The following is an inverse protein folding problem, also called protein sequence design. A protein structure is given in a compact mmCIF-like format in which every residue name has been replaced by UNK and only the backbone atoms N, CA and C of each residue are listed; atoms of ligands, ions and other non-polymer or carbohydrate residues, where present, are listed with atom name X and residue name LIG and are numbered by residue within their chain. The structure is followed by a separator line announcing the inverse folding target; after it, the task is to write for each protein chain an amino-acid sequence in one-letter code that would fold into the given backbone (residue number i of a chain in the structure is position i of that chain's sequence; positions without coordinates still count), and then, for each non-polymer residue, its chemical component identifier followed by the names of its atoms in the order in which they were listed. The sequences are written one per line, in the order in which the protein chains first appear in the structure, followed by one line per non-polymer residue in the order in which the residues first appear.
data_IF_638049790493
#
_entry.id   IF_638049790493
#
_cell.length_a   1.000
_cell.length_b   1.000
_cell.length_c   1.000
_cell.angle_alpha   90.00
_cell.angle_beta   90.00
_cell.angle_gamma   90.00
#
_symmetry.space_group_name_H-M   'P 1'
#
loop_
_entity.id
_entity.type
_entity.pdbx_description
1 polymer ?
#
# COMPACT_ATOMS: atom_id res chain seq x y z
N UNK A 1 8.42 5.85 2.07
CA UNK A 1 8.53 4.39 2.67
C UNK A 1 7.12 4.07 3.53
N UNK A 2 6.60 3.17 3.15
CA UNK A 2 5.12 2.90 3.37
C UNK A 2 5.63 2.27 4.68
N UNK A 3 4.35 1.76 5.61
CA UNK A 3 4.41 1.23 6.86
C UNK A 3 4.68 -0.13 6.87
N UNK A 4 4.60 -1.10 6.31
CA UNK A 4 4.59 -1.99 5.87
C UNK A 4 5.65 -2.42 4.43
N UNK A 5 6.94 -3.62 4.41
CA UNK A 5 6.92 -3.73 3.04
C UNK A 5 6.05 -4.58 2.59
N UNK A 6 5.20 -4.32 1.59
CA UNK A 6 4.98 -4.79 0.38
C UNK A 6 5.90 -5.34 -1.04
N UNK A 7 5.46 -6.27 -1.79
CA UNK A 7 5.60 -6.66 -3.15
C UNK A 7 4.82 -5.54 -3.79
N UNK A 8 5.55 -4.79 -5.13
CA UNK A 8 4.70 -3.66 -5.72
C UNK A 8 4.66 -2.42 -4.61
N UNK A 9 5.00 -2.21 -3.91
CA UNK A 9 5.19 -1.14 -2.89
C UNK A 9 5.41 0.50 -3.60
N UNK A 10 5.31 1.18 -4.11
CA UNK A 10 5.42 2.36 -4.90
C UNK A 10 6.47 3.57 -4.09
N UNK A 11 7.41 3.35 -3.15
CA UNK A 11 8.47 3.72 -2.63
C UNK A 11 8.98 4.67 -3.32
N UNK A 12 9.62 4.17 -4.60
CA UNK A 12 10.72 4.33 -5.84
C UNK A 12 9.65 5.65 -6.75
N UNK A 13 8.33 5.38 -6.95
CA UNK A 13 7.67 6.59 -7.68
C UNK A 13 6.73 7.61 -7.00
N UNK A 14 6.87 7.87 -5.66
CA UNK A 14 5.95 8.28 -4.88
C UNK A 14 6.68 9.53 -5.09
N UNK A 15 7.51 10.41 -5.42
CA UNK A 15 8.00 11.45 -5.92
C UNK A 15 7.32 12.06 -6.93
N UNK A 16 7.52 11.42 -7.77
CA UNK A 16 7.01 11.12 -9.36
C UNK A 16 5.50 11.54 -9.26
N UNK A 17 4.84 10.36 -8.41
CA UNK A 17 3.34 10.60 -8.29
C UNK A 17 2.62 12.10 -7.81
N UNK A 18 3.62 12.16 -6.63
CA UNK A 18 3.03 13.21 -6.22
C UNK A 18 3.05 14.37 -6.47
N UNK A 19 4.34 14.33 -7.46
CA UNK A 19 4.20 15.60 -8.53
C UNK A 19 3.25 16.15 -9.65
N UNK A 20 2.46 14.96 -9.72
CA UNK A 20 1.26 14.84 -10.65
C UNK A 20 -0.06 15.19 -9.67
N UNK A 21 -0.21 15.12 -8.39
CA UNK A 21 -1.32 15.35 -7.85
C UNK A 21 -1.85 16.43 -7.93
N UNK A 22 -2.98 16.62 -8.46
CA UNK A 22 -3.60 17.66 -8.99
C UNK A 22 -4.14 18.50 -7.49
N UNK A 23 -4.41 19.84 -7.62
CA UNK A 23 -5.39 20.47 -6.49
C UNK A 23 -6.55 19.46 -5.88
N UNK A 24 -6.68 19.61 -4.80
CA UNK A 24 -7.86 18.72 -4.23
C UNK A 24 -8.30 18.99 -2.98
N UNK A 25 -9.70 18.61 -2.61
CA UNK A 25 -9.99 18.96 -1.00
C UNK A 25 -9.84 17.13 0.15
N UNK A 26 -10.50 16.79 -1.20
CA UNK A 26 -10.49 15.08 -1.13
C UNK A 26 -9.80 13.81 -1.60
N UNK A 27 -8.46 13.25 -0.37
CA UNK A 27 -7.52 12.39 -1.20
C UNK A 27 -8.22 11.12 -0.63
N UNK A 28 -8.44 9.95 -1.72
CA UNK A 28 -8.93 8.82 -1.32
C UNK A 28 -8.03 7.74 -1.84
N UNK A 29 -7.63 6.87 -0.89
CA UNK A 29 -6.55 5.61 -1.80
C UNK A 29 -7.35 4.76 -1.10
N UNK A 30 -7.88 3.97 -2.27
CA UNK A 30 -8.50 2.71 -2.24
C UNK A 30 -8.29 1.45 -1.90
N UNK A 31 -6.78 1.26 -2.47
CA UNK A 31 -5.62 0.07 -2.02
C UNK A 31 -4.90 1.16 -1.16
N UNK A 32 -4.93 1.23 -0.06
CA UNK A 32 -3.98 1.72 0.72
C UNK A 32 -2.17 0.65 1.09
N UNK A 33 -2.79 -0.10 0.94
CA UNK A 33 -1.50 -1.65 1.38
C UNK A 33 -0.53 -0.79 2.41
N UNK A 34 0.73 -0.37 1.82
CA UNK A 34 2.01 0.25 2.75
C UNK A 34 2.25 1.53 2.56
N UNK A 35 0.84 2.45 1.87
CA UNK A 35 0.93 3.48 1.92
C UNK A 35 1.77 4.56 1.54
N UNK A 36 2.83 4.17 0.81
CA UNK A 36 3.89 4.93 0.58
C UNK A 36 3.99 5.92 -0.54
N UNK A 37 2.41 5.98 -0.77
CA UNK A 37 2.16 7.53 -1.76
C UNK A 37 1.32 8.78 -0.62
N UNK A 38 0.28 8.25 0.12
CA UNK A 38 -0.27 8.80 1.32
C UNK A 38 0.39 9.33 2.26
N UNK A 39 1.86 8.81 2.86
CA UNK A 39 2.47 8.94 3.96
C UNK A 39 3.70 10.23 3.26
N UNK A 40 4.06 10.17 1.84
CA UNK A 40 4.93 10.78 1.09
C UNK A 40 3.71 12.59 1.16
N UNK A 41 2.68 12.41 0.60
CA UNK A 41 1.73 13.64 -0.22
C UNK A 41 2.03 14.67 1.39
N UNK A 42 1.64 15.55 0.63
CA UNK A 42 0.69 16.57 1.86
C UNK A 42 -0.77 16.37 2.51
N UNK A 43 -0.72 16.16 3.50
CA UNK A 43 -2.22 16.45 4.05
C UNK A 43 -3.33 16.81 3.41
N UNK A 44 -4.28 16.43 2.76
CA UNK A 44 -5.56 17.08 2.32
C UNK A 44 -6.41 17.47 3.12
N UNK A 45 -7.67 18.24 3.21
CA UNK A 45 -8.80 18.64 3.97
C UNK A 45 -9.29 17.30 4.75
N UNK A 46 -9.71 16.45 3.63
CA UNK A 46 -10.41 14.96 4.12
C UNK A 46 -9.58 14.08 3.25
N UNK A 47 -8.69 12.99 4.25
CA UNK A 47 -8.08 11.81 3.61
C UNK A 47 -8.54 10.84 4.09
N UNK A 48 -9.08 9.94 3.05
CA UNK A 48 -9.38 8.79 3.04
C UNK A 48 -8.39 7.81 2.78
N UNK A 49 -8.32 6.54 3.43
CA UNK A 49 -7.65 5.13 3.33
C UNK A 49 -8.48 4.02 3.50
N UNK A 50 -8.20 3.26 2.67
CA UNK A 50 -8.78 1.95 2.63
C UNK A 50 -8.25 0.50 1.96
N UNK A 51 -8.45 -0.50 2.37
CA UNK A 51 -8.12 -1.95 2.09
C UNK A 51 -8.95 -2.74 2.19
N UNK A 52 -8.99 -3.83 1.45
CA UNK A 52 -9.70 -5.09 1.82
C UNK A 52 -9.21 -5.76 2.65
N UNK A 53 -7.78 -5.65 2.94
CA UNK A 53 -7.11 -6.93 3.28
C UNK A 53 -7.06 -6.48 5.30
N UNK A 54 -8.00 -7.07 5.74
CA UNK A 54 -8.12 -6.66 6.93
C UNK A 54 -7.26 -6.09 8.26
N UNK A 55 -6.04 -7.39 8.01
CA UNK A 55 -4.76 -7.56 8.60
C UNK A 55 -3.64 -6.21 8.39
N UNK A 56 -4.48 -5.50 6.61
CA UNK A 56 -3.65 -4.28 6.64
C UNK A 56 -4.11 -3.24 7.24
N UNK A 57 -5.63 -3.02 7.53
CA UNK A 57 -6.17 -2.04 7.93
C UNK A 57 -5.76 -2.04 9.28
N UNK A 58 -6.11 -3.13 10.50
CA UNK A 58 -6.03 -3.11 11.28
C UNK A 58 -4.40 -2.64 11.43
N UNK A 59 -3.70 -2.77 10.89
CA UNK A 59 -2.01 -1.96 11.19
C UNK A 59 -2.27 -0.53 10.77
N UNK A 60 -3.19 -0.20 10.26
CA UNK A 60 -3.26 1.07 10.03
C UNK A 60 -4.29 1.78 11.08
N UNK A 61 -5.35 1.25 11.42
CA UNK A 61 -5.86 1.43 12.73
C UNK A 61 -5.41 2.13 14.02
N UNK A 62 -4.44 0.58 14.19
CA UNK A 62 -3.80 0.16 15.24
C UNK A 62 -2.58 1.03 15.96
N UNK A 63 -1.74 1.44 14.84
CA UNK A 63 -0.91 2.79 14.37
C UNK A 63 -1.44 4.00 14.81
N UNK A 64 -2.99 4.17 14.00
CA UNK A 64 -3.72 5.44 14.41
C UNK A 64 -4.25 5.50 16.22
N UNK A 65 -4.93 4.36 16.43
CA UNK A 65 -5.23 4.59 18.03
C UNK A 65 -3.89 4.72 18.89
N UNK A 66 -3.22 4.11 18.72
CA UNK A 66 -2.52 2.93 19.82
C UNK A 66 -1.71 4.38 20.59
N UNK A 67 -1.01 4.56 21.76
CA UNK A 67 -0.30 5.89 22.12
C UNK A 67 1.40 5.41 21.61
N UNK A 68 1.79 6.96 21.45
CA UNK A 68 2.87 6.68 20.72
C UNK A 68 4.06 6.37 21.79
N UNK A 69 3.94 6.18 22.93
CA UNK A 69 5.06 5.59 23.38
C UNK A 69 5.42 4.13 23.43
N UNK A 70 4.59 3.79 23.01
CA UNK A 70 4.57 2.22 23.04
C UNK A 70 5.59 1.40 22.25
N UNK A 71 5.56 2.53 21.20
CA UNK A 71 6.13 1.79 19.59
C UNK A 71 7.98 1.88 20.10
N UNK A 72 8.47 2.63 20.94
CA UNK A 72 10.13 2.64 21.91
C UNK A 72 10.63 1.06 22.21
N UNK A 73 9.41 0.81 22.83
CA UNK A 73 9.86 -0.80 23.46
C UNK A 73 9.46 -2.23 22.10
N UNK A 74 9.14 -1.34 20.97
CA UNK A 74 8.95 -2.49 19.99
C UNK A 74 10.18 -3.26 19.75
N UNK A 75 10.75 -4.66 19.46
CA UNK A 75 11.64 -5.40 18.93
C UNK A 75 10.93 -6.42 18.30
N UNK A 76 11.81 -6.37 16.92
CA UNK A 76 11.20 -7.63 16.33
C UNK A 76 12.52 -8.35 16.05
N UNK A 77 12.90 -9.69 16.83
CA UNK A 77 13.73 -10.44 16.75
C UNK A 77 13.39 -11.76 15.70
N UNK A 78 13.79 -12.21 15.03
CA UNK A 78 13.71 -12.62 14.14
C UNK A 78 13.58 -14.33 14.65
N UNK A 79 12.93 -15.14 14.79
CA UNK A 79 13.15 -16.22 15.12
C UNK A 79 11.98 -17.38 14.04
N UNK A 80 12.05 -18.62 13.52
CA UNK A 80 11.18 -19.29 12.64
C UNK A 80 10.09 -19.55 13.53
N UNK A 81 10.21 -20.36 14.62
CA UNK A 81 9.02 -20.87 15.46
C UNK A 81 8.10 -20.18 15.84
N UNK A 82 8.86 -18.45 16.47
CA UNK A 82 7.78 -17.46 16.79
C UNK A 82 6.61 -17.01 15.61
N UNK A 83 7.32 -16.93 13.90
CA UNK A 83 6.83 -16.35 13.48
C UNK A 83 5.95 -17.44 12.56
N UNK A 84 6.21 -18.80 12.52
CA UNK A 84 4.88 -20.07 12.81
C UNK A 84 3.64 -20.32 13.44
N UNK A 85 4.18 -19.63 14.37
CA UNK A 85 2.84 -19.42 15.58
C UNK A 85 2.20 -18.01 15.43
N UNK A 86 2.82 -17.28 14.90
CA UNK A 86 1.86 -16.16 14.42
C UNK A 86 0.86 -16.05 13.10
N UNK A 87 1.45 -16.80 12.01
CA UNK A 87 0.93 -17.30 10.62
C UNK A 87 -0.61 -17.56 11.34
N UNK A 88 -0.87 -18.71 12.10
CA UNK A 88 -1.89 -19.62 12.71
C UNK A 88 -2.57 -18.54 13.59
N UNK A 89 -2.45 -17.58 14.40
CA UNK A 89 -2.70 -16.86 15.29
C UNK A 89 -3.61 -15.81 14.66
N UNK A 90 -5.13 -15.72 15.24
CA UNK A 90 -6.20 -15.71 14.92
C UNK A 90 -6.79 -14.94 15.83
N UNK A 91 -6.86 -14.70 17.24
CA UNK A 91 -7.08 -13.99 18.19
C UNK A 91 -6.00 -13.23 18.87
N UNK A 92 -6.66 -11.92 19.49
CA UNK A 92 -5.49 -11.36 20.15
C UNK A 92 -5.93 -10.84 21.63
N UNK A 93 -5.02 -10.69 22.60
CA UNK A 93 -5.32 -10.36 23.64
C UNK A 93 -5.59 -8.44 23.78
N UNK A 94 -5.26 -7.69 22.92
CA UNK A 94 -4.71 -6.46 22.59
C UNK A 94 -4.83 -6.10 21.36
N UNK A 95 -4.99 -4.97 20.57
CA UNK A 95 -4.48 -3.76 19.45
C UNK A 95 -3.15 -4.26 19.60
N UNK A 96 -2.09 -3.98 20.87
CA UNK A 96 -1.11 -4.07 20.63
C UNK A 96 -0.81 -5.14 20.13
N UNK A 97 -1.30 -6.82 20.73
CA UNK A 97 -0.59 -7.89 20.47
C UNK A 97 -0.84 -7.94 18.77
N UNK A 98 -2.42 -7.53 18.43
CA UNK A 98 -2.62 -7.47 16.67
C UNK A 98 -1.51 -7.05 16.09
N UNK A 99 -1.11 -5.78 16.76
CA UNK A 99 -0.33 -4.45 15.80
C UNK A 99 1.07 -5.28 15.76
N UNK A 100 1.72 -5.69 16.80
CA UNK A 100 2.88 -6.59 16.99
C UNK A 100 3.40 -7.71 16.11
N UNK A 101 1.92 -8.21 16.09
CA UNK A 101 2.17 -9.95 15.28
C UNK A 101 1.72 -9.54 13.78
N UNK A 102 0.76 -8.61 13.24
CA UNK A 102 1.18 -7.89 11.86
C UNK A 102 2.34 -7.47 11.43
N UNK A 103 2.77 -6.48 12.09
CA UNK A 103 4.38 -6.16 12.01
C UNK A 103 5.71 -6.60 11.94
N UNK A 104 5.47 -7.81 12.94
CA UNK A 104 6.62 -8.94 12.96
C UNK A 104 6.77 -9.99 11.32
N UNK A 105 5.48 -10.22 11.01
CA UNK A 105 5.17 -10.80 9.84
C UNK A 105 5.18 -10.07 8.90
N UNK A 106 5.04 -9.08 8.70
CA UNK A 106 5.53 -8.57 7.63
C UNK A 106 7.17 -7.99 7.66
N UNK A 107 7.99 -8.53 8.81
CA UNK A 107 8.94 -7.54 8.87
C UNK A 107 9.82 -8.89 8.27
N UNK A 108 9.81 -9.86 9.24
CA UNK A 108 10.78 -11.20 9.10
C UNK A 108 10.15 -12.12 7.97
N UNK A 109 9.31 -11.48 7.07
CA UNK A 109 9.33 -12.37 6.33
C UNK A 109 9.75 -12.16 5.11
N UNK A 110 10.15 -13.17 3.93
CA UNK A 110 10.59 -13.43 2.62
C UNK A 110 10.08 -12.09 2.02
N UNK A 111 11.00 -10.87 1.41
CA UNK A 111 10.01 -9.72 0.95
C UNK A 111 9.00 -9.28 0.83
N UNK A 112 8.62 -9.33 2.49
CA UNK A 112 7.47 -8.74 3.29
C UNK A 112 5.92 -9.59 2.62
N UNK A 113 6.15 -11.07 2.09
CA UNK A 113 4.97 -11.36 1.80
C UNK A 113 4.19 -11.97 2.56
N UNK A 114 4.49 -11.73 4.30
CA UNK A 114 3.49 -12.47 5.17
C UNK A 114 3.48 -14.36 5.10
N UNK A 115 4.11 -14.40 4.67
CA UNK A 115 3.69 -15.94 4.14
C UNK A 115 4.56 -16.80 4.60
N UNK A 116 5.90 -16.64 3.96
CA UNK A 116 7.28 -17.54 4.56
C UNK A 116 8.13 -16.96 5.13
N UNK A 117 9.26 -17.41 5.73
CA UNK A 117 10.48 -16.92 6.67
C UNK A 117 11.13 -16.44 6.17
N UNK A 118 11.72 -15.20 5.83
CA UNK A 118 12.76 -14.68 5.02
C UNK A 118 13.96 -14.64 6.37
N UNK A 119 13.75 -14.67 7.32
CA UNK A 119 14.99 -14.47 8.39
C UNK A 119 15.88 -13.55 8.49
N UNK A 120 16.79 -13.09 8.82
CA UNK A 120 17.52 -11.96 9.80
C UNK A 120 17.43 -10.78 8.65
N UNK A 121 17.22 -9.79 8.37
CA UNK A 121 17.64 -8.56 8.00
C UNK A 121 16.93 -7.55 8.24
N UNK A 122 17.25 -7.21 10.00
CA UNK A 122 16.71 -6.44 10.17
C UNK A 122 17.04 -5.47 11.65
N UNK A 123 16.65 -4.39 11.66
CA UNK A 123 17.11 -2.85 11.71
C UNK A 123 16.41 -2.09 13.29
N UNK A 124 16.80 -1.90 13.95
CA UNK A 124 16.45 -0.55 15.08
C UNK A 124 14.91 0.00 13.97
N UNK A 125 15.15 0.86 13.32
CA UNK A 125 14.96 1.10 12.45
C UNK A 125 13.34 1.25 12.22
N UNK A 126 12.35 -0.11 12.66
CA UNK A 126 11.32 -0.01 12.25
C UNK A 126 10.24 0.46 13.78
N UNK A 127 10.85 0.36 14.68
CA UNK A 127 10.12 1.01 16.23
C UNK A 127 10.14 2.37 15.93
N UNK A 128 11.34 3.49 15.82
CA UNK A 128 11.46 4.67 15.41
C UNK A 128 10.21 5.27 13.80
N UNK A 129 10.15 4.59 12.91
CA UNK A 129 9.64 4.97 12.15
C UNK A 129 7.54 4.66 11.83
N UNK A 130 7.61 3.34 12.73
CA UNK A 130 6.42 3.42 13.06
C UNK A 130 5.65 4.45 14.18
N UNK A 131 6.89 4.67 14.89
CA UNK A 131 6.41 6.21 15.78
C UNK A 131 6.79 7.51 15.29
N UNK A 132 6.96 7.55 14.06
CA UNK A 132 6.87 8.59 13.53
C UNK A 132 5.69 8.59 12.19
N UNK A 133 4.99 7.64 11.65
CA UNK A 133 3.92 7.45 10.91
C UNK A 133 2.94 7.53 12.11
N UNK A 134 2.83 7.15 13.19
CA UNK A 134 1.58 7.06 14.28
C UNK A 134 1.62 8.64 14.49
N UNK A 135 2.62 9.36 14.57
CA UNK A 135 2.92 10.73 14.63
C UNK A 135 2.27 11.54 13.73
N UNK A 136 2.70 11.35 12.59
CA UNK A 136 2.08 11.93 10.83
C UNK A 136 0.10 11.35 11.06
N UNK A 137 0.18 10.30 11.32
CA UNK A 137 -1.58 9.70 11.41
C UNK A 137 -2.29 10.75 12.25
N UNK A 138 -1.82 10.89 13.43
CA UNK A 138 -2.44 11.80 14.72
C UNK A 138 -2.55 13.29 13.96
N UNK A 139 -1.42 13.45 13.73
CA UNK A 139 -1.72 15.20 12.61
C UNK A 139 -2.54 15.31 11.54
N UNK A 140 -2.70 14.21 11.03
CA UNK A 140 -3.63 14.25 9.83
C UNK A 140 -4.99 14.85 9.41
N UNK A 141 -5.35 15.93 9.61
CA UNK A 141 -6.89 16.42 9.90
C UNK A 141 -7.83 15.18 9.03
N UNK A 142 -8.66 15.00 9.72
CA UNK A 142 -10.38 14.51 8.70
C UNK A 142 -9.90 13.07 8.22
N UNK A 143 -9.00 12.14 9.10
CA UNK A 143 -8.53 11.24 8.80
C UNK A 143 -9.44 9.83 9.03
N UNK A 144 -10.12 9.53 7.88
CA UNK A 144 -10.74 8.32 8.46
C UNK A 144 -9.88 7.09 7.34
N UNK A 145 -10.64 5.84 7.98
CA UNK A 145 -9.82 4.49 7.60
C UNK A 145 -10.86 3.73 7.64
N UNK A 146 -11.22 2.89 6.28
CA UNK A 146 -12.23 1.77 6.36
C UNK A 146 -11.25 0.50 5.42
N UNK A 147 -12.49 -0.41 5.97
CA UNK A 147 -11.75 -1.88 5.06
C UNK A 147 -13.34 -2.62 4.38
N UNK A 148 -13.53 -1.58 3.26
CA UNK A 148 -14.77 -1.71 2.63
C UNK A 148 -14.25 -2.34 0.47
N UNK A 149 -14.57 -2.48 0.15
CA UNK A 149 -14.76 -3.41 -1.20
C UNK A 149 -14.32 -1.64 -2.17
N UNK A 150 -13.10 -1.45 -2.68
CA UNK A 150 -13.25 -0.38 -3.63
C UNK A 150 -14.24 0.57 -4.04
N UNK A 151 -14.87 -0.03 -4.81
CA UNK A 151 -16.16 0.30 -5.82
C UNK A 151 -16.82 0.86 -4.52
N UNK A 152 -17.02 0.38 -3.37
CA UNK A 152 -18.24 1.65 -2.58
C UNK A 152 -17.47 2.72 -1.95
N UNK A 153 -16.26 2.53 -1.89
CA UNK A 153 -15.52 3.37 -1.28
C UNK A 153 -15.35 4.96 -2.83
N UNK A 154 -15.05 4.28 -3.76
CA UNK A 154 -14.63 5.72 -4.47
C UNK A 154 -16.13 5.67 -5.14
N UNK A 155 -17.49 5.43 -5.02
CA UNK A 155 -18.87 5.93 -5.24
C UNK A 155 -18.87 6.46 -3.78
N UNK A 156 -18.61 6.09 -2.73
CA UNK A 156 -19.23 7.17 -1.60
C UNK A 156 -18.18 8.73 -1.63
N UNK A 157 -17.53 8.53 -2.14
CA UNK A 157 -16.06 9.68 -1.79
C UNK A 157 -15.89 10.68 -3.54
N UNK A 158 -16.99 10.06 -4.08
CA UNK A 158 -16.47 10.57 -6.05
C UNK A 158 -17.25 12.12 -5.60
N UNK A 159 -16.40 12.71 -5.94
CA UNK A 159 -16.63 14.32 -6.20
C UNK A 159 -15.58 15.53 -7.22
N UNK A 160 -16.03 16.43 -7.66
CA UNK A 160 -14.95 17.01 -8.26
C UNK A 160 -13.96 17.80 -7.32
N UNK A 161 -13.79 17.53 -6.12
CA UNK A 161 -13.37 18.09 -5.29
C UNK A 161 -12.30 16.87 -5.09
N UNK A 162 -12.50 15.71 -5.33
CA UNK A 162 -11.89 14.33 -5.29
C UNK A 162 -10.80 13.87 -5.78
N UNK A 163 -9.71 13.73 -4.92
CA UNK A 163 -8.73 13.17 -6.38
C UNK A 163 -8.35 11.60 -5.19
N UNK A 164 -8.25 10.56 -6.70
CA UNK A 164 -8.23 9.30 -6.01
C UNK A 164 -6.65 8.81 -6.40
N UNK A 165 -6.11 8.03 -5.54
CA UNK A 165 -4.85 7.32 -6.39
C UNK A 165 -5.06 5.76 -5.79
N UNK A 166 -4.94 5.13 -7.17
CA UNK A 166 -5.15 3.93 -6.85
C UNK A 166 -3.66 2.89 -7.42
N UNK A 167 -3.50 2.12 -6.80
CA UNK A 167 -2.87 0.88 -6.78
C UNK A 167 -3.22 -0.52 -6.22
N UNK A 168 -3.82 -1.32 -7.35
CA UNK A 168 -4.92 -2.44 -7.01
C UNK A 168 -3.27 -3.70 -7.25
N UNK A 169 -4.06 -4.43 -6.51
CA UNK A 169 -3.07 -5.82 -7.16
C UNK A 169 -3.00 -6.42 -7.91
N UNK A 170 -1.82 -6.53 -8.77
CA UNK A 170 -1.65 -7.02 -10.34
C UNK A 170 -2.27 -7.93 -10.57
N UNK A 171 -3.17 -8.26 -12.35
CA UNK A 171 -3.47 -9.96 -12.37
C UNK A 171 -2.35 -10.83 -12.32
N UNK A 172 -2.66 -11.61 -11.73
CA UNK A 172 -2.01 -12.96 -11.80
C UNK A 172 -0.73 -13.57 -13.12
N UNK A 173 -1.61 -13.57 -14.20
CA UNK A 173 -0.89 -13.71 -15.43
C UNK A 173 0.67 -12.75 -15.31
N UNK A 174 1.37 -12.28 -14.86
CA UNK A 174 2.73 -11.96 -14.98
C UNK A 174 2.85 -12.14 -12.99
N UNK A 175 2.40 -12.75 -12.89
CA UNK A 175 3.22 -13.26 -11.17
C UNK A 175 3.09 -14.65 -11.42
N UNK A 176 4.52 -15.18 -11.36
CA UNK A 176 4.76 -16.61 -10.92
C UNK A 176 4.17 -17.33 -10.01
N UNK A 177 3.89 -16.36 -8.71
CA UNK A 177 3.55 -17.03 -7.49
C UNK A 177 2.48 -16.31 -6.38
N UNK A 178 1.29 -16.25 -5.82
CA UNK A 178 0.56 -15.73 -4.97
C UNK A 178 1.34 -15.27 -3.79
N UNK A 179 1.74 -13.59 -4.30
CA UNK A 179 2.61 -13.50 -3.34
C UNK A 179 1.78 -12.71 -1.89
N UNK A 180 0.93 -13.34 -1.57
CA UNK A 180 0.20 -12.63 0.00
C UNK A 180 -0.78 -11.71 -0.10
N UNK A 181 -1.38 -11.66 -1.50
CA UNK A 181 -2.40 -10.93 -1.55
C UNK A 181 -3.94 -12.23 -1.52
N UNK A 182 -4.62 -12.10 -0.17
CA UNK A 182 -6.03 -12.84 0.28
C UNK A 182 -7.03 -12.50 -1.29
N UNK A 183 -7.19 -13.02 -1.50
CA UNK A 183 -8.92 -13.09 -2.23
C UNK A 183 -8.92 -11.57 -3.47
N UNK A 184 -7.94 -11.44 -4.26
CA UNK A 184 -7.86 -9.88 -4.68
C UNK A 184 -8.30 -10.09 -6.21
N UNK A 185 -9.40 -10.55 -6.80
CA UNK A 185 -9.39 -10.62 -8.54
C UNK A 185 -10.09 -9.41 -8.60
N UNK A 186 -9.01 -8.52 -8.79
CA UNK A 186 -10.01 -7.04 -9.09
C UNK A 186 -9.53 -6.78 -10.55
N UNK A 187 -10.70 -7.14 -11.39
CA UNK A 187 -10.71 -6.82 -12.57
C UNK A 187 -10.13 -5.50 -13.28
N UNK A 188 -9.11 -5.49 -14.11
CA UNK A 188 -8.76 -4.00 -14.51
C UNK A 188 -9.84 -3.24 -15.88
N UNK A 189 -10.52 -4.67 -16.06
CA UNK A 189 -11.86 -3.75 -16.84
C UNK A 189 -12.76 -3.78 -16.02
N UNK A 190 -13.04 -3.72 -15.00
CA UNK A 190 -14.17 -2.93 -13.65
C UNK A 190 -13.21 -1.97 -13.31
N UNK A 191 -12.04 -1.82 -12.82
CA UNK A 191 -11.70 -0.30 -12.64
C UNK A 191 -12.03 0.52 -13.78
N UNK A 192 -11.72 -0.03 -14.83
CA UNK A 192 -11.60 1.24 -16.45
C UNK A 192 -13.34 1.98 -16.26
N UNK A 193 -13.91 0.74 -16.36
CA UNK A 193 -15.55 0.64 -16.23
C UNK A 193 -16.08 2.44 -15.36
N UNK A 194 -15.85 1.15 -14.00
CA UNK A 194 -16.09 2.63 -12.65
C UNK A 194 -14.97 3.78 -13.02
N UNK A 195 -14.10 4.11 -13.12
CA UNK A 195 -13.04 5.42 -13.48
C UNK A 195 -13.72 5.82 -14.43
N UNK A 196 -13.90 5.61 -15.57
CA UNK A 196 -15.15 6.49 -17.10
C UNK A 196 -16.47 7.10 -16.22
N UNK A 197 -16.81 6.81 -15.14
CA UNK A 197 -18.16 6.77 -14.73
C UNK A 197 -17.78 8.39 -13.31
N UNK A 198 -16.58 8.25 -12.36
CA UNK A 198 -16.47 9.24 -11.51
C UNK A 198 -15.90 10.66 -12.21
N UNK A 199 -16.32 11.33 -11.14
CA UNK A 199 -16.32 12.87 -11.20
C UNK A 199 -14.98 13.72 -11.05
N UNK A 200 -14.19 13.02 -9.93
CA UNK A 200 -12.82 13.05 -9.49
C UNK A 200 -11.94 12.59 -10.22
N UNK A 201 -10.71 13.20 -10.02
CA UNK A 201 -9.58 12.94 -10.36
C UNK A 201 -8.50 11.71 -10.18
N UNK A 202 -7.84 10.88 -11.02
CA UNK A 202 -7.36 9.79 -10.64
C UNK A 202 -5.97 9.64 -10.94
N UNK A 203 -5.33 9.29 -10.43
CA UNK A 203 -4.04 8.62 -10.94
C UNK A 203 -4.00 6.68 -10.43
N UNK A 204 -3.79 6.12 -11.70
CA UNK A 204 -4.01 4.70 -11.36
C UNK A 204 -2.22 4.25 -11.85
N UNK A 205 -1.78 3.44 -11.01
CA UNK A 205 -0.35 2.44 -11.08
C UNK A 205 -0.66 0.81 -11.64
N UNK A 206 0.00 1.13 -12.11
CA UNK A 206 -0.21 -0.70 -12.96
C UNK A 206 1.25 -1.63 -13.39
N UNK A 207 1.58 -2.47 -14.18
CA UNK A 207 2.18 -3.09 -14.57
C UNK A 207 2.21 -2.86 -16.13
N UNK A 208 3.33 -2.34 -17.17
CA UNK A 208 3.10 -2.24 -18.24
C UNK A 208 2.98 -3.96 -18.78
N UNK A 209 1.54 -3.59 -19.62
CA UNK A 209 1.23 -4.47 -20.31
C UNK A 209 -0.05 -4.32 -22.06
N UNK A 210 0.45 -4.77 -22.65
CA UNK A 210 -0.77 -4.40 -23.91
C UNK A 210 -2.03 -4.12 -23.48
N UNK A 211 -2.32 -5.37 -22.82
CA UNK A 211 -3.82 -5.54 -22.62
C UNK A 211 -4.17 -4.43 -21.43
N UNK A 212 -3.76 -4.08 -20.51
CA UNK A 212 -3.76 -2.78 -19.95
C UNK A 212 -3.75 -1.99 -20.28
N UNK A 213 -2.98 -1.41 -21.57
CA UNK A 213 -2.46 0.21 -22.46
C UNK A 213 -3.90 -0.09 -23.38
N UNK A 214 -4.59 -1.46 -23.66
CA UNK A 214 -5.93 -1.56 -24.46
C UNK A 214 -6.81 -1.06 -24.05
N UNK A 215 -7.24 -1.56 -22.92
CA UNK A 215 -8.32 -1.12 -21.43
C UNK A 215 -8.32 0.22 -21.22
N UNK A 216 -7.19 0.64 -21.08
CA UNK A 216 -7.04 2.41 -20.70
C UNK A 216 -6.68 3.45 -21.38
N UNK A 217 -7.35 2.62 -22.76
CA UNK A 217 -6.56 3.74 -24.22
C UNK A 217 -7.06 5.19 -24.15
N UNK A 218 -8.48 5.19 -23.43
CA UNK A 218 -8.95 6.51 -23.29
C UNK A 218 -8.48 7.35 -22.57
N UNK A 219 -7.63 6.84 -21.53
CA UNK A 219 -6.99 8.07 -20.51
C UNK A 219 -5.33 8.72 -21.01
N UNK A 220 -5.30 9.01 -20.15
CA UNK A 220 -3.81 9.40 -20.64
C UNK A 220 -2.97 8.23 -19.92
N UNK A 221 -2.12 7.93 -20.51
CA UNK A 221 -0.82 7.01 -19.97
C UNK A 221 0.43 7.02 -20.27
N UNK A 222 1.09 7.31 -19.12
CA UNK A 222 2.94 7.20 -19.22
C UNK A 222 2.99 6.50 -18.69
N UNK A 223 4.36 5.85 -19.75
CA UNK A 223 5.51 5.05 -19.18
C UNK A 223 6.18 5.11 -18.33
N UNK A 224 6.64 4.73 -17.16
CA UNK A 224 7.73 5.18 -15.72
C UNK A 224 8.10 3.16 -15.94
N UNK A 225 9.83 3.86 -15.92
CA UNK A 225 10.74 2.90 -15.52
C UNK A 225 11.01 2.56 -14.07
N UNK A 226 11.78 1.87 -14.06
CA UNK A 226 11.76 2.06 -12.03
C UNK A 226 13.08 0.90 -11.92
N UNK A 227 14.51 1.26 -11.32
CA UNK A 227 15.72 0.54 -10.99
C UNK A 227 14.76 -0.23 -9.71
N UNK A 228 14.58 -1.62 -10.00
CA UNK A 228 14.82 -2.71 -8.48
C UNK A 228 16.15 -3.27 -8.93
N UNK A 229 17.13 -2.79 -7.41
CA UNK A 229 18.22 -4.02 -7.77
C UNK A 229 17.56 -5.21 -6.34
N UNK A 230 17.83 -6.42 -7.00
CA UNK A 230 17.80 -7.52 -6.84
C UNK A 230 18.63 -7.76 -5.69
N UNK A 231 18.72 -7.86 -4.15
CA UNK A 231 19.41 -7.81 -3.32
C UNK A 231 19.57 -9.56 -3.11
N UNK A 232 20.42 -10.06 -3.36
CA UNK A 232 21.33 -11.53 -3.33
C UNK A 232 22.27 -11.40 -3.67
N UNK A 233 23.66 -11.59 -2.47
CA UNK A 233 24.88 -11.89 -2.66
C UNK A 233 25.63 -11.38 -3.89
N UNK A 234 25.93 -10.40 -3.77
CA UNK A 234 27.01 -9.51 -4.56
C UNK A 234 26.61 -9.67 -6.01
N UNK A 235 25.49 -9.72 -6.52
CA UNK A 235 25.38 -9.27 -7.99
C UNK A 235 24.88 -7.96 -8.52
N UNK A 236 25.19 -6.74 -9.01
CA UNK A 236 24.62 -5.51 -9.45
C UNK A 236 23.75 -5.84 -10.44
N UNK A 237 22.74 -6.87 -10.00
CA UNK A 237 21.93 -7.00 -11.25
C UNK A 237 20.49 -6.04 -10.91
N UNK A 238 20.75 -4.79 -11.29
CA UNK A 238 19.56 -3.73 -11.26
C UNK A 238 18.10 -4.79 -12.60
N UNK A 239 17.35 -4.80 -12.24
CA UNK A 239 16.47 -4.97 -13.18
C UNK A 239 15.24 -3.90 -13.43
N UNK A 240 15.61 -2.65 -14.65
CA UNK A 240 14.32 -2.05 -15.11
C UNK A 240 13.00 -2.83 -14.94
N UNK A 241 12.03 -2.32 -14.17
CA UNK A 241 10.55 -2.67 -14.14
C UNK A 241 9.97 -1.68 -14.78
N UNK A 242 8.84 -1.65 -15.86
CA UNK A 242 8.27 -1.04 -16.56
C UNK A 242 6.98 -0.80 -15.74
N UNK A 243 6.45 0.31 -15.38
CA UNK A 243 4.77 0.41 -15.01
C UNK A 243 4.64 1.55 -16.21
N UNK A 244 3.12 1.80 -15.80
CA UNK A 244 1.97 2.75 -16.20
C UNK A 244 1.87 3.61 -15.16
N UNK A 245 1.83 4.77 -15.26
CA UNK A 245 0.57 5.82 -15.14
C UNK A 245 -0.20 6.15 -15.66
N UNK A 246 -1.54 5.87 -15.71
CA UNK A 246 -2.55 5.96 -15.69
C UNK A 246 -3.38 7.60 -15.02
N UNK A 247 -4.48 7.95 -16.33
CA UNK A 247 -4.88 9.63 -15.50
C UNK A 247 -6.21 10.14 -16.63
N UNK A 248 -7.10 10.70 -15.98
CA UNK A 248 -7.99 11.58 -16.14
C UNK A 248 -8.10 13.15 -16.86
N UNK A 249 -6.33 13.29 -16.24
CA UNK A 249 -6.11 14.55 -16.74
C UNK A 249 -4.82 14.90 -17.53
N UNK A 250 -4.35 16.15 -17.77
CA UNK A 250 -3.08 16.28 -18.43
C UNK A 250 -1.90 16.53 -17.59
#
# INVERSE_FOLDING_TARGET
MGIIRRVGGKSKLQKKINSMIPNHEIYVEPFIGGGSIFLYKSPSKINIINDLDEDIINIWKDVYDLPVDIYESMKFIPNRELFKSYLNKKSFDSNYDRLYRNLYLSKVSFSGNRLSYGGDKQGISTAKKIKNISLQLKNTSNLEIYNEDYKTIIKKFDSKDTFFYLDPPYEIETMTKNWGYKNLNVSPQEICDLLKSIKGKFILSYNKSETIKNIFKDFYIENVITKYTLGGNGGNNTKNKEELIIKNFE
#
